data_IF_608615813589
#
_entry.id   IF_608615813589
#
_cell.length_a   1.000
_cell.length_b   1.000
_cell.length_c   1.000
_cell.angle_alpha   90.00
_cell.angle_beta   90.00
_cell.angle_gamma   90.00
#
_symmetry.space_group_name_H-M   'P 1'
#
loop_
_entity.id
_entity.type
_entity.pdbx_description
1 polymer ?
#
# COMPACT_ATOMS: atom_id res chain seq x y z
N UNK A 1 -15.09 -13.23 -10.07
CA UNK A 1 -15.75 -12.34 -10.00
C UNK A 1 -15.76 -11.44 -8.70
N UNK A 2 -16.89 -11.50 -7.94
CA UNK A 2 -16.33 -10.49 -6.36
C UNK A 2 -15.82 -10.39 -5.32
N UNK A 3 -14.33 -11.43 -5.13
CA UNK A 3 -13.82 -11.66 -3.80
C UNK A 3 -12.63 -10.93 -5.08
N UNK A 4 -12.43 -11.33 -6.37
CA UNK A 4 -11.31 -10.54 -7.49
C UNK A 4 -11.62 -8.70 -6.65
N UNK A 5 -12.46 -8.43 -7.04
CA UNK A 5 -13.11 -6.93 -6.88
C UNK A 5 -13.19 -6.65 -5.44
N UNK A 6 -13.38 -7.24 -4.61
CA UNK A 6 -12.82 -6.98 -2.91
C UNK A 6 -11.43 -6.58 -3.09
N UNK A 7 -10.56 -7.65 -3.15
CA UNK A 7 -9.65 -7.49 -3.41
C UNK A 7 -8.70 -6.96 -3.70
N UNK A 8 -8.91 -6.19 -5.25
CA UNK A 8 -8.84 -4.85 -5.89
C UNK A 8 -9.47 -3.59 -5.19
N UNK A 9 -9.97 -3.56 -4.54
CA UNK A 9 -11.05 -2.37 -3.45
C UNK A 9 -10.06 -2.41 -2.29
N UNK A 10 -9.54 -3.08 -1.66
CA UNK A 10 -8.46 -3.17 -0.59
C UNK A 10 -7.51 -2.96 -0.83
N UNK A 11 -6.80 -3.29 -2.15
CA UNK A 11 -5.44 -2.60 -2.45
C UNK A 11 -5.09 -1.39 -2.73
N UNK A 12 -6.32 -1.22 -3.30
CA UNK A 12 -6.70 0.42 -3.74
C UNK A 12 -6.68 1.57 -2.21
N UNK A 13 -7.85 0.76 -1.55
CA UNK A 13 -8.07 1.62 0.06
C UNK A 13 -6.47 1.78 0.74
N UNK A 14 -5.45 0.56 0.42
CA UNK A 14 -4.09 0.83 1.30
C UNK A 14 -3.01 1.65 0.04
N UNK A 15 -3.31 2.14 -1.21
CA UNK A 15 -2.52 2.78 -1.89
C UNK A 15 -3.12 4.41 -1.20
N UNK A 16 -4.52 4.40 -1.31
CA UNK A 16 -4.90 5.66 -0.66
C UNK A 16 -4.40 5.95 0.59
N UNK A 17 -4.53 5.20 1.39
CA UNK A 17 -3.70 5.67 2.80
C UNK A 17 -1.81 6.17 2.66
N UNK A 18 -1.83 5.22 1.95
CA UNK A 18 -0.22 5.41 1.97
C UNK A 18 -0.21 7.03 1.37
N UNK A 19 -1.17 7.51 0.23
CA UNK A 19 -1.13 8.98 -0.67
C UNK A 19 -1.64 10.14 0.69
N UNK A 20 -2.40 9.12 1.81
CA UNK A 20 -3.07 10.31 2.69
C UNK A 20 -2.29 10.55 3.80
N UNK A 21 -1.48 10.02 4.27
CA UNK A 21 -0.22 10.22 5.03
C UNK A 21 0.95 11.01 4.74
N UNK A 22 1.36 10.53 3.40
CA UNK A 22 2.13 11.86 2.71
C UNK A 22 1.25 13.19 2.97
N UNK A 23 0.80 13.29 2.47
CA UNK A 23 -0.93 14.46 2.17
C UNK A 23 -0.24 14.91 3.48
N UNK A 24 -1.01 14.40 4.21
CA UNK A 24 -1.15 14.87 5.84
C UNK A 24 0.33 15.40 6.40
N UNK A 25 1.28 14.27 6.35
CA UNK A 25 2.29 14.54 6.76
C UNK A 25 3.07 15.79 6.44
N UNK A 26 3.54 15.75 4.55
CA UNK A 26 4.32 16.51 4.27
C UNK A 26 3.61 17.44 3.74
N UNK A 27 2.83 17.46 2.31
CA UNK A 27 2.36 18.09 1.47
C UNK A 27 1.65 17.75 0.24
N UNK A 28 0.38 17.74 0.39
CA UNK A 28 -0.59 17.42 -0.55
C UNK A 28 -0.04 17.24 -2.03
N UNK A 29 0.73 18.16 -2.65
CA UNK A 29 1.20 18.10 -3.69
C UNK A 29 2.54 17.35 -4.34
N UNK A 30 2.70 16.63 -2.80
CA UNK A 30 3.79 15.63 -3.35
C UNK A 30 3.07 14.10 -2.63
N UNK A 31 1.65 13.83 -2.58
CA UNK A 31 1.13 12.80 -2.03
C UNK A 31 1.26 11.64 -3.12
N UNK A 32 0.12 12.00 -4.68
CA UNK A 32 0.13 11.66 -5.59
C UNK A 32 1.46 10.70 -6.64
N UNK A 33 2.92 12.01 -6.70
CA UNK A 33 4.10 11.94 -6.89
C UNK A 33 4.65 10.71 -5.92
N UNK A 34 4.33 10.95 -4.45
CA UNK A 34 5.08 9.67 -3.80
C UNK A 34 4.20 8.61 -3.47
N UNK A 35 3.18 8.13 -4.04
CA UNK A 35 2.22 7.07 -4.22
C UNK A 35 2.58 6.29 -5.76
N UNK A 36 3.13 7.10 -6.80
CA UNK A 36 3.44 6.65 -7.61
C UNK A 36 4.52 5.77 -7.65
N UNK A 37 5.41 6.70 -7.18
CA UNK A 37 6.79 6.34 -6.68
C UNK A 37 7.28 4.86 -6.01
N UNK A 38 6.32 4.82 -5.32
CA UNK A 38 6.28 3.61 -3.90
C UNK A 38 5.49 2.24 -4.95
N UNK A 39 4.45 2.54 -5.76
CA UNK A 39 4.28 1.38 -6.56
C UNK A 39 5.16 1.15 -7.32
N UNK A 40 5.88 2.31 -8.65
CA UNK A 40 7.09 1.65 -9.16
C UNK A 40 8.03 0.93 -8.60
N UNK A 41 8.33 1.82 -7.65
CA UNK A 41 9.72 0.42 -6.65
C UNK A 41 8.79 -0.98 -6.50
N UNK A 42 7.27 -0.77 -5.80
CA UNK A 42 7.18 -2.31 -5.30
C UNK A 42 7.04 -2.86 -6.82
N UNK A 43 6.49 -2.50 -8.11
CA UNK A 43 6.67 -3.40 -9.24
C UNK A 43 7.86 -3.44 -9.45
N UNK A 44 9.18 -3.11 -9.19
CA UNK A 44 10.39 -3.12 -9.98
C UNK A 44 11.14 -4.41 -8.31
N UNK A 45 10.76 -4.41 -7.32
CA UNK A 45 10.74 -5.63 -6.38
C UNK A 45 9.99 -6.78 -6.62
N UNK A 46 9.06 -7.08 -7.00
CA UNK A 46 8.60 -7.61 -7.79
C UNK A 46 8.64 -8.41 -9.46
N UNK A 47 9.43 -7.93 -10.15
CA UNK A 47 9.91 -8.38 -11.10
C UNK A 47 11.50 -8.67 -10.86
N UNK A 48 11.80 -8.09 -10.30
CA UNK A 48 13.96 -8.23 -10.27
C UNK A 48 14.03 -8.99 -9.20
N UNK A 49 13.42 -9.68 -8.04
CA UNK A 49 13.83 -10.03 -6.78
C UNK A 49 13.36 -12.51 -7.54
N UNK A 50 13.11 -12.47 -8.39
CA UNK A 50 12.80 -13.51 -8.89
C UNK A 50 13.87 -13.37 -9.51
N UNK A 51 14.11 -12.72 -10.82
CA UNK A 51 15.32 -12.58 -11.60
C UNK A 51 16.39 -12.97 -11.16
N UNK A 52 16.81 -12.14 -9.89
CA UNK A 52 17.91 -11.93 -9.23
C UNK A 52 17.94 -13.09 -8.40
N UNK A 53 17.22 -14.31 -8.04
CA UNK A 53 16.81 -15.36 -7.06
C UNK A 53 17.42 -14.64 -5.82
N UNK A 54 16.84 -13.30 -5.55
CA UNK A 54 16.65 -12.89 -3.95
C UNK A 54 16.03 -13.26 -2.69
N UNK A 55 16.33 -13.61 -1.89
CA UNK A 55 15.57 -14.55 -0.95
C UNK A 55 14.64 -14.03 -0.42
N UNK A 56 13.85 -15.23 0.16
CA UNK A 56 12.17 -15.46 0.34
C UNK A 56 11.69 -13.60 1.14
N UNK A 57 12.12 -13.52 1.92
CA UNK A 57 12.12 -12.09 3.18
C UNK A 57 11.61 -11.45 1.78
N UNK A 58 12.60 -10.89 0.69
CA UNK A 58 12.33 -9.82 0.15
C UNK A 58 11.71 -9.90 -0.80
N UNK A 59 11.18 -10.95 -1.43
CA UNK A 59 9.70 -10.93 -2.30
C UNK A 59 8.61 -10.66 -1.34
N UNK A 60 8.43 -11.39 -0.06
CA UNK A 60 7.47 -11.22 0.87
C UNK A 60 7.23 -9.50 0.91
N UNK A 61 8.10 -8.88 0.97
CA UNK A 61 7.74 -7.84 1.66
C UNK A 61 6.57 -6.46 0.04
N UNK A 62 6.68 -7.30 -1.35
CA UNK A 62 6.22 -6.96 -1.97
C UNK A 62 4.32 -7.53 -1.92
N UNK A 63 3.42 -6.53 -1.46
CA UNK A 63 1.90 -6.93 -1.25
C UNK A 63 1.45 -7.42 -2.07
N UNK A 64 1.93 -7.63 -4.04
CA UNK A 64 1.40 -8.23 -5.00
C UNK A 64 1.85 -9.78 -4.77
N UNK A 65 2.54 -9.91 -4.45
CA UNK A 65 3.03 -11.81 -4.07
C UNK A 65 1.95 -12.20 -3.15
N UNK A 66 0.92 -11.72 -2.81
CA UNK A 66 0.24 -12.00 -1.72
C UNK A 66 -1.61 -11.94 -2.71
N UNK A 67 -1.28 -10.95 -3.68
CA UNK A 67 -2.42 -10.75 -4.42
C UNK A 67 -2.60 -12.12 -5.57
N UNK A 68 -1.52 -12.86 -5.81
CA UNK A 68 -2.24 -13.63 -6.55
C UNK A 68 -2.91 -14.75 -5.96
N UNK A 69 -2.70 -15.38 -5.06
CA UNK A 69 -3.54 -16.34 -4.19
C UNK A 69 -5.08 -16.02 -4.43
N UNK A 70 -5.01 -14.92 -3.82
CA UNK A 70 -6.83 -14.32 -4.20
C UNK A 70 -7.34 -14.31 -5.53
N UNK A 71 -6.85 -13.83 -6.38
CA UNK A 71 -6.72 -13.90 -7.63
C UNK A 71 -7.04 -15.06 -8.20
N UNK A 72 -6.31 -16.44 -7.83
CA UNK A 72 -6.81 -17.48 -7.72
C UNK A 72 -7.86 -18.62 -7.40
N UNK A 73 -8.43 -17.69 -6.44
CA UNK A 73 -9.56 -18.36 -5.32
C UNK A 73 -9.17 -18.74 -3.91
N UNK A 74 -8.07 -19.01 -3.56
CA UNK A 74 -7.11 -18.95 -2.59
C UNK A 74 -7.07 -17.67 -1.82
N UNK A 75 -7.70 -17.72 -0.46
CA UNK A 75 -7.89 -16.43 0.05
C UNK A 75 -6.68 -16.37 0.99
N UNK A 76 -6.07 -15.31 0.91
CA UNK A 76 -4.57 -14.86 1.35
C UNK A 76 -4.95 -13.53 2.77
N UNK A 77 -5.40 -14.11 4.12
CA UNK A 77 -6.00 -12.94 5.10
C UNK A 77 -4.28 -12.53 5.76
N UNK A 78 -3.24 -12.69 4.89
CA UNK A 78 -1.98 -11.88 5.49
C UNK A 78 -1.77 -10.56 4.65
N UNK A 79 -2.30 -10.98 3.24
CA UNK A 79 -2.12 -9.49 2.49
C UNK A 79 -3.50 -8.54 2.60
N UNK A 80 -4.32 -9.12 3.02
CA UNK A 80 -5.95 -8.45 3.47
C UNK A 80 -5.72 -7.66 4.63
N UNK A 81 -5.19 -8.41 5.62
CA UNK A 81 -4.50 -7.80 6.62
C UNK A 81 -3.22 -6.30 6.49
N UNK A 82 -2.45 -6.82 5.92
CA UNK A 82 -1.35 -5.75 5.11
C UNK A 82 -2.32 -4.32 4.62
N UNK A 83 -3.24 -4.65 3.51
CA UNK A 83 -3.59 -3.72 3.16
C UNK A 83 -4.24 -2.90 3.95
N UNK A 84 -5.16 -3.70 4.63
CA UNK A 84 -6.29 -2.85 5.72
C UNK A 84 -5.28 -1.85 6.76
N UNK A 85 -4.43 -2.78 7.65
CA UNK A 85 -3.88 -2.09 8.50
C UNK A 85 -2.61 -0.62 7.35
N UNK A 86 -2.51 -0.33 6.42
CA UNK A 86 -2.03 0.31 5.17
C UNK A 86 -2.80 1.34 5.14
N UNK A 87 -4.08 1.21 4.87
CA UNK A 87 -5.15 1.89 5.07
C UNK A 87 -5.79 2.75 6.37
N UNK A 88 -5.65 1.85 7.18
CA UNK A 88 -5.99 2.32 8.67
C UNK A 88 -5.11 3.52 9.09
N UNK A 89 -3.36 2.76 9.33
CA UNK A 89 -2.66 3.29 9.64
C UNK A 89 -2.21 5.12 8.66
N UNK A 90 -2.80 4.74 7.57
CA UNK A 90 -2.22 6.51 6.46
C UNK A 90 -3.13 7.01 6.74
N UNK A 91 -4.66 6.70 6.81
CA UNK A 91 -5.77 7.47 7.38
C UNK A 91 -5.62 8.55 8.53
N UNK A 92 -5.16 7.59 9.88
CA UNK A 92 -4.73 8.26 11.22
C UNK A 92 -3.50 8.98 11.40
N UNK A 93 -2.43 8.88 10.18
CA UNK A 93 -1.08 9.49 10.36
C UNK A 93 -1.47 10.82 9.31
N UNK A 94 -2.20 10.55 8.79
CA UNK A 94 -3.07 12.37 7.68
C UNK A 94 -3.62 12.72 8.62
N UNK A 95 -4.58 12.49 9.86
CA UNK A 95 -5.88 13.31 10.44
C UNK A 95 -4.71 13.79 11.35
N UNK A 96 -4.28 12.50 11.84
CA UNK A 96 -3.00 13.77 13.55
C UNK A 96 -1.83 14.72 12.54
N UNK A 97 -1.67 14.75 11.64
CA UNK A 97 -0.68 15.29 10.22
C UNK A 97 -1.22 16.86 10.42
N UNK A 98 -2.52 16.58 9.54
CA UNK A 98 -3.15 17.93 9.80
C UNK A 98 -3.55 18.48 10.90
N UNK A 99 -3.90 17.85 12.02
CA UNK A 99 -4.93 18.48 13.41
C UNK A 99 -2.78 19.02 13.92
N UNK A 100 -1.77 18.66 13.61
CA UNK A 100 -0.29 19.52 13.89
C UNK A 100 -0.06 20.54 13.49
N UNK A 101 -1.07 21.20 12.42
CA UNK A 101 -0.95 21.89 11.46
C UNK A 101 -2.13 23.21 12.05
N UNK A 102 -3.16 22.81 12.09
CA UNK A 102 -4.45 23.22 12.87
C UNK A 102 -4.14 24.22 14.21
N UNK A 103 -3.39 23.62 15.15
CA UNK A 103 -2.58 24.00 16.28
C UNK A 103 -1.31 25.01 16.36
N UNK A 104 -1.00 25.77 14.90
CA UNK A 104 0.13 26.36 14.57
C UNK A 104 0.10 27.47 13.79
N UNK A 105 -1.50 27.91 14.19
CA UNK A 105 -2.25 28.98 13.19
C UNK A 105 -2.65 30.23 14.41
#
# INVERSE_FOLDING_TARGET
AALGTVVLGLYTAALTGVGLAVGGLVRTSIAGPAVVAIVIVTFFVDLLAPALHLPRWVNQLALTAHLGQPMLGNWDWVGMAACLVLALAGLSLSAWGLSRRDVAI
#
